data_IF_786609330170
#
_entry.id   IF_786609330170
#
_cell.length_a   1.000
_cell.length_b   1.000
_cell.length_c   1.000
_cell.angle_alpha   90.00
_cell.angle_beta   90.00
_cell.angle_gamma   90.00
#
_symmetry.space_group_name_H-M   'P 1'
#
loop_
_entity.id
_entity.type
_entity.pdbx_description
1 polymer ?
#
# COMPACT_ATOMS: atom_id res chain seq x y z
N UNK A 1 1.33 -23.28 0.44
CA UNK A 1 2.30 -22.72 0.86
C UNK A 1 1.67 -21.83 2.43
N UNK A 2 2.01 -21.70 3.39
CA UNK A 2 1.57 -21.67 5.15
C UNK A 2 2.60 -20.41 5.50
N UNK A 3 2.00 -19.53 6.17
CA UNK A 3 2.20 -18.24 6.43
C UNK A 3 1.35 -17.03 6.77
N UNK A 4 2.25 -15.93 7.23
CA UNK A 4 1.25 -14.67 7.71
C UNK A 4 1.87 -13.72 6.80
N UNK A 5 0.43 -12.91 5.83
CA UNK A 5 0.39 -12.04 5.19
C UNK A 5 0.44 -10.74 5.89
N UNK A 6 2.01 -10.63 5.03
CA UNK A 6 3.49 -9.35 5.70
C UNK A 6 2.60 -8.00 5.17
N UNK A 7 2.54 -7.78 4.04
CA UNK A 7 2.15 -6.22 3.14
C UNK A 7 1.09 -7.04 1.83
N UNK A 8 0.58 -6.08 1.46
CA UNK A 8 0.01 -5.94 0.00
C UNK A 8 -0.19 -4.90 -0.92
N UNK A 9 -0.43 -4.65 -2.06
CA UNK A 9 -0.58 -3.33 -2.77
C UNK A 9 -0.95 -3.89 -4.23
N UNK A 10 -1.60 -3.09 -4.82
CA UNK A 10 -1.83 -3.18 -6.19
C UNK A 10 -0.57 -3.15 -7.26
N UNK A 11 -0.73 -3.85 -8.43
CA UNK A 11 1.02 -4.71 -9.29
C UNK A 11 0.30 -3.61 -9.96
N UNK A 12 0.12 -4.28 -11.56
CA UNK A 12 -0.25 -3.84 -12.90
C UNK A 12 -1.43 -3.60 -12.73
N UNK A 13 -2.12 -2.78 -13.50
CA UNK A 13 -3.82 -3.42 -13.70
C UNK A 13 -3.99 -4.71 -13.70
N UNK A 14 -5.15 -4.89 -13.04
CA UNK A 14 -6.19 -5.87 -12.60
C UNK A 14 -5.24 -7.10 -11.48
N UNK A 15 -3.80 -6.53 -10.98
CA UNK A 15 -3.17 -6.97 -10.38
C UNK A 15 -2.63 -7.00 -8.69
N UNK A 16 -3.34 -7.59 -7.33
CA UNK A 16 -2.70 -7.40 -6.25
C UNK A 16 -1.16 -8.52 -6.04
N UNK A 17 -0.35 -7.60 -5.70
CA UNK A 17 0.93 -7.75 -4.82
C UNK A 17 0.36 -8.63 -3.66
N UNK A 18 0.87 -9.80 -3.46
CA UNK A 18 0.95 -10.22 -1.71
C UNK A 18 2.21 -10.61 -1.47
N UNK A 19 3.12 -10.07 -0.02
CA UNK A 19 3.84 -10.70 0.55
C UNK A 19 3.13 -11.54 2.06
N UNK A 20 4.04 -12.62 1.46
CA UNK A 20 3.70 -13.67 2.62
C UNK A 20 5.13 -14.11 3.19
N UNK A 21 5.13 -14.06 4.52
CA UNK A 21 5.98 -14.57 5.69
C UNK A 21 6.07 -16.16 5.66
N UNK A 22 6.55 -17.17 5.53
CA UNK A 22 6.68 -18.52 5.27
C UNK A 22 6.57 -18.68 6.73
N UNK A 23 6.56 -19.86 7.03
CA UNK A 23 6.65 -20.26 8.79
C UNK A 23 8.03 -21.04 8.51
N UNK A 24 8.82 -21.03 7.44
CA UNK A 24 10.59 -21.20 7.79
C UNK A 24 11.14 -20.24 7.46
N UNK A 25 10.48 -18.77 8.01
CA UNK A 25 10.91 -17.66 7.84
C UNK A 25 11.53 -16.90 6.55
N UNK A 26 11.24 -17.60 5.13
CA UNK A 26 11.20 -17.03 4.11
C UNK A 26 10.01 -16.06 3.64
N UNK A 27 10.25 -14.66 3.03
CA UNK A 27 9.58 -13.95 2.48
C UNK A 27 9.03 -14.03 1.12
N UNK A 28 8.50 -14.72 0.39
CA UNK A 28 7.23 -14.88 -0.72
C UNK A 28 6.41 -13.56 -1.47
N UNK A 29 6.72 -13.02 -2.70
CA UNK A 29 5.78 -12.52 -3.24
C UNK A 29 4.93 -13.46 -3.82
N UNK A 30 3.78 -12.66 -3.71
CA UNK A 30 2.26 -13.89 -4.27
C UNK A 30 1.84 -12.89 -5.09
N UNK A 31 1.39 -12.84 -6.71
CA UNK A 31 0.55 -12.47 -7.45
C UNK A 31 -0.81 -13.12 -7.30
N UNK A 32 -1.86 -11.89 -7.11
CA UNK A 32 -3.30 -12.44 -7.31
C UNK A 32 -3.78 -11.70 -8.54
N UNK A 33 -4.59 -12.12 -9.58
CA UNK A 33 -6.15 -11.33 -10.67
C UNK A 33 -6.73 -10.96 -9.72
N UNK A 34 -7.05 -9.79 -9.48
CA UNK A 34 -7.69 -9.25 -8.64
C UNK A 34 -8.19 -7.59 -9.45
N UNK A 35 -9.43 -7.29 -9.27
CA UNK A 35 -9.96 -6.08 -9.61
C UNK A 35 -11.40 -6.05 -8.72
N UNK A 36 -11.00 -4.64 -7.82
CA UNK A 36 -11.94 -4.10 -7.33
C UNK A 36 -13.09 -3.85 -7.83
N UNK A 37 -14.47 -3.51 -6.76
CA UNK A 37 -15.58 -2.94 -7.79
C UNK A 37 -15.85 -1.69 -6.87
N UNK A 38 -16.53 -0.60 -7.46
CA UNK A 38 -17.27 0.37 -6.57
C UNK A 38 -18.46 0.17 -7.28
N UNK A 39 -19.68 0.81 -6.98
CA UNK A 39 -20.95 0.64 -6.45
C UNK A 39 -21.54 2.00 -6.70
N UNK A 40 -22.76 2.23 -7.68
CA UNK A 40 -23.05 3.50 -7.75
C UNK A 40 -25.04 3.42 -8.18
N UNK A 41 -25.20 3.60 -7.06
CA UNK A 41 -27.16 4.44 -7.16
C UNK A 41 -27.50 5.15 -7.11
N UNK A 42 -28.56 5.52 -8.12
CA UNK A 42 -29.09 6.78 -8.31
C UNK A 42 -30.40 6.47 -8.30
N UNK A 43 -31.77 7.29 -8.45
CA UNK A 43 -33.11 7.22 -7.83
C UNK A 43 -33.02 6.77 -9.01
N UNK A 44 -33.00 6.60 -10.54
CA UNK A 44 -33.48 6.56 -11.99
C UNK A 44 -32.43 5.34 -12.13
N UNK A 45 -33.11 4.27 -12.63
CA UNK A 45 -32.81 3.60 -13.52
C UNK A 45 -32.40 3.71 -14.38
N UNK A 46 -32.75 4.45 -15.35
CA UNK A 46 -32.54 4.83 -16.60
C UNK A 46 -30.47 5.25 -16.77
N UNK A 47 -30.72 6.34 -15.56
CA UNK A 47 -29.03 6.93 -15.66
C UNK A 47 -28.31 5.80 -14.91
N UNK A 48 -28.12 4.77 -13.94
CA UNK A 48 -27.78 3.63 -13.86
C UNK A 48 -27.60 2.71 -15.15
N UNK A 49 -28.51 2.32 -16.19
CA UNK A 49 -27.88 2.00 -17.58
C UNK A 49 -27.20 2.72 -18.45
N UNK A 50 -27.79 3.49 -18.91
CA UNK A 50 -26.46 4.95 -19.35
C UNK A 50 -24.83 5.19 -19.08
N UNK A 51 -25.07 5.08 -17.30
CA UNK A 51 -23.68 5.22 -16.68
C UNK A 51 -22.80 3.80 -17.27
N UNK A 52 -23.80 2.70 -17.17
CA UNK A 52 -22.71 1.53 -17.26
C UNK A 52 -22.03 1.12 -18.62
N UNK A 53 -22.43 1.85 -19.98
CA UNK A 53 -22.10 1.99 -21.40
C UNK A 53 -21.27 3.96 -21.66
N UNK A 54 -21.02 4.35 -20.52
CA UNK A 54 -20.26 5.79 -20.64
C UNK A 54 -19.26 6.27 -21.09
N UNK A 55 -19.21 6.53 -22.07
CA UNK A 55 -17.59 6.62 -22.71
C UNK A 55 -16.15 7.32 -21.94
N UNK A 56 -16.89 8.06 -20.89
CA UNK A 56 -16.10 8.69 -20.05
C UNK A 56 -15.25 7.89 -18.95
N UNK A 57 -16.17 6.70 -18.22
CA UNK A 57 -15.63 5.61 -17.46
C UNK A 57 -15.18 4.54 -17.80
N UNK A 58 -15.69 4.15 -19.13
CA UNK A 58 -15.06 3.19 -20.16
C UNK A 58 -13.44 2.98 -20.28
N UNK A 59 -12.71 3.37 -20.38
CA UNK A 59 -11.33 3.05 -20.46
C UNK A 59 -11.26 2.62 -19.03
N UNK A 60 -11.64 3.19 -17.94
CA UNK A 60 -11.38 2.53 -16.76
C UNK A 60 -12.26 0.80 -16.00
N UNK A 61 -12.99 0.59 -16.80
CA UNK A 61 -14.02 -0.18 -16.30
C UNK A 61 -14.05 -1.61 -16.91
N UNK A 62 -13.90 -2.92 -16.36
CA UNK A 62 -13.62 -4.05 -17.44
C UNK A 62 -14.84 -4.62 -17.31
N UNK A 63 -16.25 -4.25 -16.89
CA UNK A 63 -17.27 -4.97 -16.78
C UNK A 63 -18.04 -3.89 -15.87
N UNK A 64 -19.63 -3.99 -16.01
CA UNK A 64 -20.56 -3.47 -15.05
C UNK A 64 -21.65 -4.37 -14.96
N UNK A 65 -22.43 -3.90 -14.11
CA UNK A 65 -23.42 -5.53 -13.78
C UNK A 65 -24.39 -4.51 -12.87
N UNK A 66 -25.61 -4.64 -12.71
CA UNK A 66 -26.88 -4.41 -11.57
C UNK A 66 -26.75 -5.00 -10.50
N UNK A 67 -26.72 -5.30 -9.73
CA UNK A 67 -26.75 -5.47 -8.34
C UNK A 67 -27.80 -5.02 -7.34
N UNK A 68 -28.04 -6.48 -6.72
CA UNK A 68 -29.28 -5.73 -5.02
C UNK A 68 -28.22 -5.78 -3.82
N UNK A 69 -27.98 -4.37 -3.66
CA UNK A 69 -27.51 -3.96 -2.24
C UNK A 69 -28.17 -3.32 -1.38
N UNK A 70 -27.79 -2.91 -0.24
CA UNK A 70 -27.80 -2.16 1.27
C UNK A 70 -27.19 -0.76 1.15
N UNK A 71 -28.09 0.46 0.85
CA UNK A 71 -27.32 1.49 0.52
C UNK A 71 -27.22 1.78 1.85
N UNK A 72 -28.29 1.85 2.93
CA UNK A 72 -28.18 2.38 4.06
C UNK A 72 -28.35 1.35 5.06
N UNK A 73 -27.74 1.60 6.32
CA UNK A 73 -27.86 0.69 7.51
C UNK A 73 -29.20 0.30 8.06
N UNK A 74 -29.83 1.23 7.70
CA UNK A 74 -31.66 1.68 7.99
C UNK A 74 -32.36 0.69 7.24
N UNK A 75 -31.71 0.07 5.59
CA UNK A 75 -32.80 0.05 4.56
C UNK A 75 -33.15 -0.96 4.82
N UNK A 76 -34.68 -1.58 4.90
CA UNK A 76 -35.64 -2.61 5.38
C UNK A 76 -34.59 -3.64 4.04
N UNK A 77 -34.83 -3.28 2.66
CA UNK A 77 -35.07 -3.69 1.61
C UNK A 77 -33.12 -3.31 0.50
N UNK A 78 -33.19 -4.19 -0.57
CA UNK A 78 -32.02 -3.90 -1.77
C UNK A 78 -32.16 -2.82 -2.24
N UNK A 79 -31.41 -1.90 -2.46
CA UNK A 79 -31.26 -1.15 -4.07
C UNK A 79 -31.23 -1.93 -5.02
N UNK A 80 -31.55 -1.41 -6.35
CA UNK A 80 -30.27 -2.03 -7.69
C UNK A 80 -29.30 -1.04 -8.02
N UNK A 81 -28.06 -1.28 -7.39
CA UNK A 81 -27.37 -0.58 -8.01
C UNK A 81 -26.19 -1.05 -8.91
N UNK A 82 -25.70 -0.24 -9.52
CA UNK A 82 -24.43 -0.51 -10.76
C UNK A 82 -23.25 -0.82 -10.54
N UNK A 83 -22.97 -1.80 -10.39
CA UNK A 83 -21.55 -2.44 -9.64
C UNK A 83 -20.21 -1.94 -11.01
N UNK A 84 -19.44 -1.40 -11.00
CA UNK A 84 -18.52 -1.08 -11.53
C UNK A 84 -17.19 -1.88 -11.22
N UNK A 85 -16.81 -2.63 -12.15
CA UNK A 85 -15.44 -3.39 -11.99
C UNK A 85 -13.95 -2.77 -12.91
N UNK A 86 -13.28 -2.27 -10.86
CA UNK A 86 -12.51 -1.15 -12.10
C UNK A 86 -11.06 -1.96 -12.48
N UNK A 87 -10.77 -1.57 -13.79
CA UNK A 87 -9.72 -1.72 -14.56
C UNK A 87 -8.47 -1.77 -13.16
N UNK A 88 -8.06 -0.65 -13.08
CA UNK A 88 -6.83 -0.50 -12.22
C UNK A 88 -6.62 -0.19 -11.07
N UNK A 89 -6.66 -0.89 -9.91
CA UNK A 89 -7.38 -0.21 -8.60
C UNK A 89 -6.79 1.17 -8.19
N UNK A 90 -5.63 1.34 -8.36
CA UNK A 90 -5.01 2.34 -8.46
C UNK A 90 -5.65 3.84 -8.66
N UNK A 91 -6.71 3.18 -10.04
CA UNK A 91 -7.86 4.69 -10.50
C UNK A 91 -9.32 4.68 -10.08
N UNK A 92 -9.46 3.88 -8.48
CA UNK A 92 -10.84 4.11 -8.27
C UNK A 92 -11.33 4.98 -7.41
N UNK A 93 -10.54 6.05 -6.91
CA UNK A 93 -10.98 7.39 -6.79
C UNK A 93 -11.29 8.25 -8.30
N UNK A 94 -10.10 8.34 -9.04
CA UNK A 94 -10.47 8.73 -10.10
C UNK A 94 -11.60 8.32 -11.16
N UNK A 95 -11.89 7.13 -10.84
CA UNK A 95 -13.31 6.74 -11.60
C UNK A 95 -14.64 7.61 -11.07
N UNK A 96 -14.54 7.35 -9.73
CA UNK A 96 -15.07 7.96 -8.89
C UNK A 96 -15.35 9.30 -8.54
N UNK A 97 -14.75 10.46 -9.05
CA UNK A 97 -14.56 11.77 -9.36
C UNK A 97 -15.20 12.02 -11.22
N UNK A 98 -14.52 10.92 -12.00
CA UNK A 98 -15.19 10.97 -13.25
C UNK A 98 -17.06 10.89 -13.25
N UNK A 99 -17.29 9.91 -12.66
CA UNK A 99 -18.83 10.04 -12.40
C UNK A 99 -19.30 11.12 -11.43
N UNK A 100 -19.13 11.23 -10.85
CA UNK A 100 -19.46 12.26 -10.00
C UNK A 100 -19.63 13.75 -10.69
N UNK A 101 -18.68 14.05 -11.51
CA UNK A 101 -18.74 14.92 -12.67
C UNK A 101 -19.77 15.06 -13.98
N UNK A 102 -20.33 13.96 -13.79
CA UNK A 102 -21.24 13.60 -15.14
C UNK A 102 -22.69 14.51 -14.90
N UNK A 103 -22.93 14.46 -13.50
CA UNK A 103 -23.97 15.21 -13.17
C UNK A 103 -24.29 16.29 -12.49
N UNK A 104 -25.35 16.60 -12.04
CA UNK A 104 -25.94 17.53 -10.33
C UNK A 104 -25.51 16.56 -9.32
N UNK A 105 -24.89 17.21 -8.54
CA UNK A 105 -24.99 16.12 -7.36
C UNK A 105 -26.21 15.75 -6.34
N UNK A 106 -25.88 14.32 -6.23
CA UNK A 106 -26.83 13.30 -5.69
C UNK A 106 -26.92 12.71 -6.89
N UNK A 107 -26.95 12.92 -7.79
CA UNK A 107 -27.37 12.41 -9.30
C UNK A 107 -26.51 10.76 -9.31
N UNK A 108 -25.56 10.68 -8.99
CA UNK A 108 -25.16 9.33 -8.19
C UNK A 108 -24.50 9.51 -7.21
N UNK A 109 -25.06 8.27 -6.46
CA UNK A 109 -24.60 7.92 -4.88
C UNK A 109 -22.60 6.95 -5.07
N UNK A 110 -21.98 7.31 -4.85
CA UNK A 110 -20.74 6.42 -4.84
C UNK A 110 -20.49 5.65 -3.85
N UNK A 111 -20.65 4.21 -3.53
CA UNK A 111 -19.90 3.26 -2.83
C UNK A 111 -18.88 2.69 -3.09
N UNK A 112 -17.91 2.49 -2.28
CA UNK A 112 -16.35 1.46 -1.43
C UNK A 112 -15.49 2.08 -2.30
N UNK A 113 -15.42 3.60 -3.14
CA UNK A 113 -14.36 4.48 -3.88
C UNK A 113 -13.82 4.68 -2.78
N UNK A 114 -13.62 4.87 -1.81
CA UNK A 114 -13.10 5.43 -0.74
C UNK A 114 -11.97 4.37 -0.34
N UNK A 115 -12.82 2.83 0.13
CA UNK A 115 -11.56 2.20 0.22
C UNK A 115 -10.27 1.88 -0.07
N UNK A 116 -9.14 1.83 0.58
CA UNK A 116 -8.33 1.70 0.04
C UNK A 116 -7.62 0.00 -0.49
N UNK A 117 -7.52 -0.62 -1.76
CA UNK A 117 -7.52 -1.64 -2.72
C UNK A 117 -6.60 -2.53 -1.74
N UNK A 118 -6.14 -2.69 -0.91
CA UNK A 118 -5.26 -3.21 0.15
C UNK A 118 -6.16 -3.90 0.77
N UNK A 119 -7.20 -2.77 1.57
CA UNK A 119 -8.38 -3.33 2.60
C UNK A 119 -9.34 -3.92 1.84
N UNK A 120 -10.17 -3.37 0.33
CA UNK A 120 -11.08 -3.82 -0.06
C UNK A 120 -10.59 -5.36 -0.59
N UNK A 121 -9.36 -5.47 -0.78
CA UNK A 121 -9.05 -6.77 -1.35
C UNK A 121 -9.11 -8.02 -0.02
N UNK A 122 -8.41 -7.47 1.07
CA UNK A 122 -8.55 -8.63 2.51
C UNK A 122 -10.22 -8.82 2.97
N UNK A 123 -11.10 -7.87 2.98
CA UNK A 123 -12.28 -7.95 2.92
C UNK A 123 -13.17 -9.00 2.35
N UNK A 124 -12.70 -8.64 1.00
CA UNK A 124 -13.62 -10.22 -0.15
C UNK A 124 -12.78 -10.78 -0.05
N UNK A 125 -12.03 -11.62 0.61
CA UNK A 125 -11.19 -12.82 0.54
C UNK A 125 -11.91 -13.40 1.70
N UNK A 126 -12.01 -12.28 3.33
CA UNK A 126 -12.10 -12.61 5.10
C UNK A 126 -10.78 -12.62 5.19
N UNK A 127 -10.07 -11.92 5.05
CA UNK A 127 -8.47 -12.01 5.55
C UNK A 127 -8.11 -10.93 6.53
N UNK A 128 -7.05 -10.76 7.24
CA UNK A 128 -6.97 -9.82 7.73
C UNK A 128 -5.10 -9.38 7.49
N UNK A 129 -4.70 -8.28 8.12
CA UNK A 129 -3.10 -8.36 8.30
C UNK A 129 -2.73 -9.60 8.92
N UNK A 130 -1.18 -9.38 8.76
CA UNK A 130 -0.72 -10.83 9.51
C UNK A 130 -1.53 -11.48 9.84
N UNK A 131 -3.05 -12.40 9.23
CA UNK A 131 -3.19 -13.45 9.30
C UNK A 131 -2.57 -14.60 8.98
N UNK A 132 -2.56 -15.80 10.13
CA UNK A 132 -2.13 -17.21 9.30
C UNK A 132 -3.01 -17.74 8.67
N UNK A 133 -2.30 -17.83 7.33
CA UNK A 133 -3.24 -18.91 6.03
C UNK A 133 -2.48 -19.64 5.30
N UNK A 134 -3.08 -20.70 4.94
CA UNK A 134 -2.85 -21.39 3.70
C UNK A 134 -2.81 -20.99 2.31
N UNK A 135 -2.39 -20.65 1.45
CA UNK A 135 -2.57 -20.26 0.29
C UNK A 135 -1.96 -21.29 -1.15
N UNK A 136 -2.66 -21.68 -2.05
CA UNK A 136 -2.47 -22.16 -3.15
C UNK A 136 -2.65 -21.34 -4.30
N UNK A 137 -1.27 -21.38 -5.19
CA UNK A 137 -1.47 -20.52 -6.57
C UNK A 137 -2.26 -21.61 -7.95
N UNK A 138 -3.54 -20.64 -8.50
CA UNK A 138 -4.60 -21.90 -9.59
C UNK A 138 -4.23 -20.77 -10.64
N UNK A 139 -3.92 -20.60 -11.78
CA UNK A 139 -4.34 -20.18 -12.99
C UNK A 139 -4.17 -18.68 -12.48
N UNK A 140 -3.12 -18.09 -11.87
CA UNK A 140 -2.74 -16.59 -11.66
C UNK A 140 -3.91 -16.32 -10.89
N UNK A 141 -4.78 -17.29 -9.91
CA UNK A 141 -5.35 -16.37 -8.66
C UNK A 141 -4.81 -17.10 -7.68
N UNK A 142 -4.87 -16.56 -6.15
CA UNK A 142 -4.88 -17.21 -5.01
C UNK A 142 -5.95 -17.45 -4.31
N UNK A 143 -5.75 -18.41 -3.90
CA UNK A 143 -7.29 -19.55 -2.90
C UNK A 143 -6.67 -19.52 -1.56
N UNK A 144 -7.44 -18.73 -0.68
CA UNK A 144 -6.92 -18.86 0.52
C UNK A 144 -7.73 -19.55 1.66
N UNK A 145 -6.92 -20.35 2.78
CA UNK A 145 -7.67 -20.94 3.66
C UNK A 145 -7.11 -20.36 5.15
N UNK A 146 -7.73 -19.43 5.94
CA UNK A 146 -7.48 -18.83 6.80
C UNK A 146 -7.28 -20.23 7.89
N UNK A 147 -6.19 -20.17 8.58
CA UNK A 147 -5.64 -20.40 9.88
C UNK A 147 -6.07 -19.74 11.22
N UNK A 148 -6.23 -18.90 11.05
CA UNK A 148 -6.36 -17.60 12.48
C UNK A 148 -7.71 -17.31 12.85
N UNK A 149 -7.75 -16.77 13.74
CA UNK A 149 -9.66 -16.17 14.03
C UNK A 149 -9.15 -15.23 14.74
N UNK A 150 -10.03 -13.81 14.27
CA UNK A 150 -9.96 -12.47 14.22
C UNK A 150 -10.68 -11.97 15.91
N UNK A 151 -11.32 -12.91 16.37
CA UNK A 151 -11.94 -13.38 18.08
C UNK A 151 -10.70 -13.64 18.84
N UNK A 152 -9.79 -14.45 18.57
CA UNK A 152 -8.66 -14.81 19.24
C UNK A 152 -8.04 -14.11 20.32
N UNK A 153 -7.44 -14.52 21.19
CA UNK A 153 -6.38 -13.92 22.02
C UNK A 153 -5.20 -14.62 22.24
N UNK A 154 -5.39 -15.72 21.52
CA UNK A 154 -4.60 -16.61 21.60
C UNK A 154 -3.61 -16.64 20.36
N UNK A 155 -3.48 -15.60 19.35
CA UNK A 155 -2.81 -15.36 18.14
C UNK A 155 -1.14 -15.71 17.57
N UNK A 156 -1.08 -16.57 17.02
CA UNK A 156 0.24 -16.36 16.68
C UNK A 156 1.42 -15.45 15.90
N UNK A 157 2.00 -14.73 16.06
CA UNK A 157 3.04 -13.92 16.10
C UNK A 157 4.14 -14.84 15.08
N UNK A 158 4.45 -14.25 13.42
CA UNK A 158 5.77 -14.50 12.88
C UNK A 158 6.60 -14.13 13.61
N UNK A 159 7.69 -14.59 13.32
CA UNK A 159 8.85 -14.16 13.76
C UNK A 159 9.83 -13.18 12.61
N UNK A 160 9.46 -11.87 13.07
CA UNK A 160 9.75 -10.60 11.91
C UNK A 160 11.28 -10.76 12.15
N UNK A 161 12.08 -10.03 10.81
CA UNK A 161 13.28 -9.65 10.79
C UNK A 161 13.62 -8.08 10.96
N UNK A 162 13.70 -7.86 12.05
CA UNK A 162 13.70 -5.94 12.33
C UNK A 162 15.15 -5.68 12.01
N UNK A 163 15.16 -4.69 11.21
CA UNK A 163 16.43 -3.60 11.45
C UNK A 163 15.86 -2.14 11.43
N UNK A 164 17.01 -1.51 12.24
CA UNK A 164 16.74 -0.27 12.86
C UNK A 164 17.87 0.65 11.89
N UNK A 165 17.08 1.80 11.73
CA UNK A 165 17.96 2.34 10.63
C UNK A 165 18.65 4.08 11.60
N UNK A 166 19.41 4.03 11.60
CA UNK A 166 20.12 5.83 11.89
C UNK A 166 20.79 6.38 11.19
N UNK A 167 20.62 7.59 10.82
CA UNK A 167 21.80 8.01 9.70
C UNK A 167 22.00 9.65 10.76
N UNK A 168 23.18 9.39 10.87
CA UNK A 168 24.03 10.85 11.49
C UNK A 168 24.06 11.50 10.05
N UNK A 169 24.01 13.02 10.37
CA UNK A 169 24.32 14.39 9.56
C UNK A 169 25.23 14.79 9.85
N UNK A 170 25.82 15.45 9.09
CA UNK A 170 26.83 16.49 9.04
C UNK A 170 26.33 17.56 9.38
N UNK A 171 26.03 18.27 10.47
CA UNK A 171 24.98 19.44 10.70
C UNK A 171 26.45 20.66 10.83
N UNK A 172 26.37 21.32 9.57
CA UNK A 172 26.80 22.87 10.13
C UNK A 172 25.99 23.87 10.97
N UNK A 173 24.85 23.29 11.37
CA UNK A 173 23.96 24.66 12.24
C UNK A 173 23.21 23.52 13.60
N UNK A 174 22.29 24.08 14.34
CA UNK A 174 21.66 23.35 15.56
C UNK A 174 20.80 22.54 15.05
N UNK A 175 20.33 22.51 13.30
CA UNK A 175 18.98 21.66 12.79
C UNK A 175 19.85 21.34 11.61
N UNK A 176 19.30 20.28 11.62
CA UNK A 176 19.79 19.31 10.71
C UNK A 176 19.32 19.72 9.16
N UNK A 177 20.09 20.50 8.25
CA UNK A 177 18.94 20.74 6.70
C UNK A 177 19.49 19.55 5.86
N UNK A 178 18.50 19.55 5.01
CA UNK A 178 18.40 18.56 3.61
C UNK A 178 19.77 18.88 2.95
N UNK A 179 20.32 19.49 2.70
CA UNK A 179 21.87 20.01 2.66
C UNK A 179 22.47 19.53 3.09
N UNK A 180 22.63 19.20 3.88
CA UNK A 180 23.92 18.80 5.14
C UNK A 180 23.81 17.07 4.63
N UNK A 181 25.17 17.20 4.39
CA UNK A 181 25.84 15.12 4.14
C UNK A 181 25.80 14.21 4.92
N UNK A 182 25.53 13.06 4.32
CA UNK A 182 25.44 11.87 5.17
C UNK A 182 27.09 11.71 6.13
N UNK A 183 27.15 12.08 7.21
CA UNK A 183 27.85 11.51 7.69
C UNK A 183 28.54 9.85 8.04
N UNK A 184 27.14 8.93 8.80
CA UNK A 184 27.64 8.03 8.66
C UNK A 184 25.71 7.17 8.48
N UNK A 185 25.74 6.26 8.61
CA UNK A 185 24.83 5.43 8.61
C UNK A 185 24.97 4.13 9.63
N UNK A 186 24.30 3.68 10.16
CA UNK A 186 23.67 1.95 11.23
C UNK A 186 22.47 2.06 11.09
N UNK A 187 22.56 0.56 10.91
CA UNK A 187 21.92 -0.32 10.61
C UNK A 187 22.14 -1.87 11.87
N UNK A 188 21.14 -1.46 12.65
CA UNK A 188 21.19 -2.61 13.94
C UNK A 188 20.27 -3.55 13.52
N UNK A 189 20.93 -4.98 13.55
CA UNK A 189 19.59 -6.22 13.75
C UNK A 189 19.70 -6.96 14.84
N UNK A 190 18.78 -7.53 14.99
CA UNK A 190 19.45 -8.86 15.71
C UNK A 190 20.77 -9.67 16.08
N UNK A 191 21.26 -10.38 15.13
CA UNK A 191 22.19 -10.97 14.83
C UNK A 191 23.51 -9.79 14.38
N UNK A 192 23.23 -9.08 13.74
CA UNK A 192 24.33 -8.15 13.38
C UNK A 192 24.20 -6.50 12.97
N UNK A 193 25.69 -5.86 13.30
CA UNK A 193 25.33 -4.22 13.30
C UNK A 193 26.52 -3.88 12.29
N UNK A 194 25.99 -2.76 11.25
CA UNK A 194 26.37 -2.63 10.65
C UNK A 194 27.09 -0.93 10.42
N UNK A 195 28.18 -0.79 10.42
CA UNK A 195 27.97 1.26 10.36
C UNK A 195 28.92 1.91 9.16
N UNK A 196 28.17 2.15 8.72
CA UNK A 196 28.73 2.87 7.57
C UNK A 196 29.57 4.51 7.83
N UNK A 197 30.68 4.67 7.88
CA UNK A 197 31.43 5.98 8.23
C UNK A 197 32.11 6.37 7.08
N UNK A 198 32.52 5.73 6.40
CA UNK A 198 33.96 6.09 5.73
C UNK A 198 32.83 6.24 4.02
N UNK A 199 33.82 6.85 2.90
CA UNK A 199 33.49 6.86 1.52
C UNK A 199 33.14 8.46 1.41
N UNK A 200 32.98 8.82 0.43
CA UNK A 200 32.02 9.51 -0.88
C UNK A 200 30.79 9.16 0.09
N UNK A 201 29.47 10.50 0.05
CA UNK A 201 28.11 10.31 0.00
C UNK A 201 27.23 9.18 -1.01
N UNK A 202 27.88 9.81 -1.98
CA UNK A 202 27.15 8.42 -3.05
C UNK A 202 27.60 7.24 -2.75
N UNK A 203 28.82 6.54 -1.74
CA UNK A 203 29.00 5.44 -1.67
C UNK A 203 28.18 4.62 -0.76
N UNK A 204 28.24 5.87 0.77
CA UNK A 204 27.64 5.74 1.73
C UNK A 204 26.00 5.28 1.38
N UNK A 205 25.39 5.32 0.61
CA UNK A 205 23.80 5.58 0.37
C UNK A 205 24.02 4.69 -0.54
N UNK A 206 24.51 3.69 -1.47
CA UNK A 206 24.81 2.83 -2.09
C UNK A 206 24.71 1.50 -1.25
N UNK A 207 25.73 1.72 -0.57
CA UNK A 207 26.30 0.49 1.18
C UNK A 207 24.56 0.43 1.73
N UNK A 208 24.27 1.78 1.90
CA UNK A 208 23.19 1.67 2.84
C UNK A 208 21.65 0.54 1.99
N UNK A 209 21.77 1.04 0.65
CA UNK A 209 20.67 -0.02 0.13
C UNK A 209 21.36 -1.38 0.29
N UNK A 210 22.83 -1.70 -0.60
CA UNK A 210 23.50 -3.24 0.06
C UNK A 210 23.15 -3.50 1.07
N UNK A 211 23.32 -2.85 2.57
CA UNK A 211 22.87 -3.54 3.82
C UNK A 211 21.77 -3.92 4.16
N UNK A 212 20.92 -2.91 3.56
CA UNK A 212 19.21 -3.35 3.55
C UNK A 212 18.86 -4.82 2.91
N UNK A 213 19.65 -4.73 1.47
CA UNK A 213 19.28 -5.99 0.53
C UNK A 213 20.00 -7.43 1.26
N UNK A 214 20.98 -7.08 2.35
CA UNK A 214 21.60 -8.23 3.01
C UNK A 214 20.45 -8.67 3.96
N UNK A 215 20.38 -7.66 5.11
CA UNK A 215 19.56 -7.82 6.06
C UNK A 215 18.22 -8.77 5.62
N UNK A 216 17.68 -7.92 4.65
CA UNK A 216 16.47 -8.63 3.89
C UNK A 216 15.13 -8.08 5.39
N UNK A 217 15.22 -6.83 6.18
CA UNK A 217 14.20 -7.26 7.06
C UNK A 217 12.90 -7.19 6.47
N UNK A 218 12.37 -7.76 7.34
CA UNK A 218 10.49 -7.71 7.56
C UNK A 218 10.15 -6.24 7.93
N UNK A 219 10.87 -5.67 9.19
CA UNK A 219 10.29 -4.46 9.49
C UNK A 219 11.21 -3.58 9.54
N UNK A 220 11.48 -1.93 8.45
CA UNK A 220 12.17 -0.94 9.04
C UNK A 220 12.17 0.10 9.91
N UNK A 221 12.60 -0.50 10.71
CA UNK A 221 12.71 0.77 12.08
C UNK A 221 13.53 2.10 11.71
N UNK A 222 12.87 3.39 11.93
CA UNK A 222 13.36 4.48 11.49
C UNK A 222 12.89 5.73 13.15
N UNK A 223 14.03 6.92 13.59
CA UNK A 223 13.59 7.75 13.93
C UNK A 223 12.96 8.77 13.07
N UNK A 224 11.84 9.59 13.75
CA UNK A 224 10.95 10.24 12.72
C UNK A 224 11.19 10.32 11.28
N UNK A 225 11.31 8.71 10.89
CA UNK A 225 11.12 8.30 9.34
C UNK A 225 10.40 9.23 8.78
N UNK A 226 9.03 9.02 8.77
CA UNK A 226 8.21 9.85 7.37
C UNK A 226 8.31 11.34 8.03
N UNK A 227 8.83 11.64 8.53
CA UNK A 227 9.01 13.61 8.50
C UNK A 227 9.90 13.93 8.18
N UNK A 228 11.20 13.14 8.32
CA UNK A 228 12.64 13.36 8.18
C UNK A 228 13.60 12.88 7.57
N UNK A 229 13.51 11.39 7.99
CA UNK A 229 14.94 10.33 7.63
C UNK A 229 14.37 10.11 6.08
N UNK A 230 13.27 9.14 5.42
CA UNK A 230 13.34 9.23 4.66
C UNK A 230 13.32 10.33 3.28
N UNK A 231 11.90 11.73 3.71
CA UNK A 231 12.73 12.86 3.22
C UNK A 231 14.28 13.38 2.78
N UNK A 232 14.85 13.02 4.02
CA UNK A 232 16.23 13.51 3.67
C UNK A 232 16.84 12.79 2.62
N UNK A 233 17.17 11.22 2.89
CA UNK A 233 17.93 10.22 2.20
C UNK A 233 17.27 10.08 0.79
N UNK A 234 15.98 10.88 0.27
CA UNK A 234 15.08 10.62 -0.60
C UNK A 234 16.18 11.91 -1.70
N UNK A 235 15.94 13.13 -1.23
CA UNK A 235 16.85 14.93 -1.32
C UNK A 235 18.28 14.10 -1.47
N UNK A 236 18.64 13.23 -0.55
CA UNK A 236 20.29 13.50 -0.82
C UNK A 236 20.61 12.77 -1.94
N UNK A 237 19.69 10.92 -1.99
CA UNK A 237 20.03 10.51 -3.19
C UNK A 237 19.77 11.25 -4.44
N UNK A 238 18.84 12.22 -4.56
CA UNK A 238 18.92 13.40 -5.67
C UNK A 238 20.11 14.12 -5.94
N UNK A 239 20.51 14.57 -4.98
CA UNK A 239 21.70 15.65 -5.38
C UNK A 239 22.88 14.82 -5.57
N UNK A 240 23.12 13.62 -5.24
CA UNK A 240 23.97 12.51 -5.66
C UNK A 240 23.73 11.69 -7.12
N UNK A 241 22.72 12.16 -7.74
CA UNK A 241 21.83 11.80 -8.81
C UNK A 241 21.83 10.14 -8.83
N UNK A 242 21.09 9.73 -7.50
CA UNK A 242 21.54 8.36 -7.36
C UNK A 242 19.97 7.64 -7.09
N UNK A 243 18.80 8.93 -7.33
CA UNK A 243 17.64 8.52 -7.67
C UNK A 243 17.15 6.89 -8.32
N UNK A 244 17.35 6.68 -9.18
CA UNK A 244 17.24 5.09 -9.81
C UNK A 244 17.68 3.92 -9.32
N UNK A 245 18.69 4.51 -8.23
CA UNK A 245 19.34 3.41 -7.40
C UNK A 245 19.44 3.39 -5.87
N UNK A 246 18.11 3.99 -5.25
CA UNK A 246 18.07 4.42 -4.44
C UNK A 246 16.55 3.83 -3.83
N UNK A 247 16.60 2.55 -3.29
CA UNK A 247 15.36 1.73 -3.28
C UNK A 247 15.44 1.37 -1.72
N UNK A 248 14.06 0.96 -1.02
CA UNK A 248 14.57 0.22 0.47
C UNK A 248 13.29 -0.64 0.63
N UNK A 249 12.41 -1.03 -0.62
CA UNK A 249 11.77 -1.84 -0.45
C UNK A 249 12.54 -3.44 -1.57
N UNK A 250 11.48 -4.01 -1.34
CA UNK A 250 11.98 -5.99 -1.64
C UNK A 250 11.90 -5.54 -3.41
N UNK A 251 11.10 -4.36 -4.19
CA UNK A 251 10.53 -4.67 -5.38
C UNK A 251 11.33 -3.80 -6.38
N UNK A 252 12.24 -3.32 -5.46
CA UNK A 252 13.48 -1.61 -5.95
C UNK A 252 12.52 -0.62 -6.78
N UNK A 253 11.35 -0.63 -5.93
CA UNK A 253 10.57 0.71 -6.43
C UNK A 253 11.17 1.97 -5.99
N UNK A 254 11.45 3.23 -7.31
CA UNK A 254 11.98 4.00 -6.34
C UNK A 254 11.26 4.48 -5.26
N UNK A 255 12.07 5.39 -4.90
CA UNK A 255 11.63 6.74 -3.61
C UNK A 255 11.42 7.78 -3.84
N UNK A 256 10.11 7.82 -3.87
CA UNK A 256 10.15 9.53 -4.54
C UNK A 256 9.32 9.97 -3.54
N UNK A 257 9.30 11.52 -3.20
CA UNK A 257 8.63 12.63 -2.15
C UNK A 257 7.17 12.57 -2.79
N UNK A 258 6.11 12.55 -1.74
CA UNK A 258 4.84 12.45 -2.09
C UNK A 258 4.90 13.91 -2.93
N UNK A 259 4.00 13.88 -3.82
CA UNK A 259 3.38 15.13 -4.53
C UNK A 259 2.99 16.44 -3.82
N UNK A 260 2.35 15.80 -2.47
CA UNK A 260 1.84 17.22 -1.62
C UNK A 260 2.33 16.66 -0.60
N UNK A 261 2.88 17.82 0.88
CA UNK A 261 3.08 17.72 1.65
C UNK A 261 2.02 16.81 2.31
N UNK A 262 2.25 15.79 3.16
CA UNK A 262 0.88 15.19 3.98
C UNK A 262 0.39 16.60 4.68
N UNK A 263 -0.70 16.76 4.85
CA UNK A 263 -1.48 17.98 5.78
C UNK A 263 -2.06 17.23 6.99
N UNK A 264 -1.71 16.03 6.83
CA UNK A 264 -2.47 14.82 7.68
C UNK A 264 -1.77 14.34 8.89
N UNK A 265 -1.94 14.43 10.20
CA UNK A 265 -0.42 14.14 11.10
C UNK A 265 -1.85 12.92 12.35
N UNK A 266 -1.16 11.53 12.61
CA UNK A 266 -1.85 11.10 13.44
C UNK A 266 -2.04 11.80 15.10
N UNK A 267 -3.23 12.26 15.85
CA UNK A 267 -3.26 12.63 16.96
C UNK A 267 -4.23 11.81 17.55
N UNK A 268 -3.79 11.10 19.25
CA UNK A 268 -4.54 10.64 20.07
C UNK A 268 -5.94 10.13 19.11
N UNK A 269 -5.31 8.95 18.12
CA UNK A 269 -6.27 7.98 17.76
C UNK A 269 -7.42 8.48 16.43
N UNK A 270 -6.41 9.72 16.02
CA UNK A 270 -7.49 10.84 14.98
C UNK A 270 -6.38 10.95 13.97
N UNK A 271 -7.36 10.86 12.72
CA UNK A 271 -6.28 11.75 11.28
C UNK A 271 -6.01 13.10 11.38
N UNK A 272 -5.89 13.95 12.05
CA UNK A 272 -6.15 15.35 12.17
C UNK A 272 -5.82 15.97 10.40
N UNK A 273 -6.52 16.87 9.73
CA UNK A 273 -6.26 17.14 8.49
C UNK A 273 -5.50 19.05 7.92
#
# INVERSE_FOLDING_TARGET
>A
MRGWILDLYPGNPGEMVVWLKLENGEVRRLLDRWSPSIFVASDDGYELARLGGHRLIEPEVLGSRLVGKVEQITDQAKSEVLELQVKDAKKTQLLARRIEGLGPFGLYRIYNADVPPAQTYLYERDLFPLAHCEVSEAAQRLEWRLHDDDWSYDYVIPELRETRVEVGVEREGRIARNTDTIKSVKLTSREEEIVIETGSEEEKILELVKAIEHLDPDLLLTEEGDTFLLPYLIKRAESNRLSEKFFLDRDRTRLTLPSRAGTSYFSYGKILF
#
